data_IF_400741688409
#
_entry.id   IF_400741688409
#
_cell.length_a   1.000
_cell.length_b   1.000
_cell.length_c   1.000
_cell.angle_alpha   90.00
_cell.angle_beta   90.00
_cell.angle_gamma   90.00
#
_symmetry.space_group_name_H-M   'P 1'
#
loop_
_entity.id
_entity.type
_entity.pdbx_description
1 polymer ?
#
# COMPACT_ATOMS: atom_id res chain seq x y z
N UNK A 1 15.07 -11.34 2.40
CA UNK A 1 15.14 -10.37 1.83
C UNK A 1 13.54 -10.03 2.76
N UNK A 2 13.53 -8.97 3.06
CA UNK A 2 12.60 -8.58 3.71
C UNK A 2 11.80 -7.42 2.64
N UNK A 3 10.81 -7.75 1.57
CA UNK A 3 10.43 -6.71 1.19
C UNK A 3 9.51 -6.21 1.92
N UNK A 4 10.20 -4.79 2.44
CA UNK A 4 8.98 -3.47 2.79
C UNK A 4 8.40 -3.07 1.80
N UNK A 5 7.15 -3.52 1.50
CA UNK A 5 6.21 -2.78 1.00
C UNK A 5 6.26 -1.81 1.11
N UNK A 6 6.67 -0.58 0.95
CA UNK A 6 6.54 1.00 1.47
C UNK A 6 5.29 1.35 0.44
N UNK A 7 4.04 2.48 1.21
CA UNK A 7 3.46 3.76 0.42
C UNK A 7 3.52 3.57 -0.84
N UNK A 8 5.21 4.22 -1.09
CA UNK A 8 5.72 4.30 -2.53
C UNK A 8 5.80 3.28 -3.56
N UNK A 9 6.42 2.24 -2.83
CA UNK A 9 6.04 0.95 -4.12
C UNK A 9 5.03 0.79 -4.19
N UNK A 10 3.71 0.85 -3.74
CA UNK A 10 2.14 0.51 -4.27
C UNK A 10 2.05 1.12 -5.14
N UNK A 11 2.30 2.77 -4.61
CA UNK A 11 1.44 3.95 -6.00
C UNK A 11 2.25 3.58 -7.15
N UNK A 12 3.77 3.31 -6.77
CA UNK A 12 4.63 3.15 -8.11
C UNK A 12 4.01 1.82 -8.85
N UNK A 13 3.55 0.75 -8.40
CA UNK A 13 3.22 -0.37 -9.08
C UNK A 13 1.62 -0.01 -9.18
N UNK A 14 0.96 0.73 -8.34
CA UNK A 14 -0.32 1.63 -9.60
C UNK A 14 -0.49 1.85 -10.31
N UNK A 15 0.99 3.19 -10.58
CA UNK A 15 0.87 3.83 -11.64
C UNK A 15 1.28 2.91 -12.45
N UNK A 16 2.17 2.41 -12.68
CA UNK A 16 2.32 1.22 -13.56
C UNK A 16 1.44 0.65 -14.10
N UNK A 17 0.56 -0.06 -13.35
CA UNK A 17 -0.65 -0.66 -13.92
C UNK A 17 -1.56 -0.13 -14.51
N UNK A 18 -1.45 1.61 -14.44
CA UNK A 18 -2.21 2.28 -14.79
C UNK A 18 -3.51 2.13 -14.17
N UNK A 19 -3.90 1.86 -12.82
CA UNK A 19 -4.78 1.57 -12.16
C UNK A 19 -4.82 2.74 -11.15
N UNK A 20 -6.55 2.81 -10.36
CA UNK A 20 -7.00 3.70 -9.54
C UNK A 20 -6.76 2.61 -7.78
N UNK A 21 -6.74 3.84 -7.32
CA UNK A 21 -6.67 2.82 -5.74
C UNK A 21 -7.98 2.24 -5.81
N UNK A 22 -9.16 2.82 -5.81
CA UNK A 22 -10.34 1.81 -6.00
C UNK A 22 -10.10 0.43 -6.56
N UNK A 23 -9.74 0.26 -8.08
CA UNK A 23 -9.39 -0.66 -8.92
C UNK A 23 -8.11 -1.95 -7.98
N UNK A 24 -7.14 -1.15 -7.55
CA UNK A 24 -5.97 -1.35 -6.89
C UNK A 24 -7.02 -2.41 -5.00
N UNK A 25 -7.71 -1.51 -4.62
CA UNK A 25 -8.35 -2.08 -3.15
C UNK A 25 -9.56 -2.86 -3.48
N UNK A 26 -10.15 -3.50 -5.07
CA UNK A 26 -11.13 -3.90 -5.17
C UNK A 26 -10.14 -5.50 -5.11
N UNK A 27 -8.99 -5.55 -6.08
CA UNK A 27 -7.63 -6.65 -6.32
C UNK A 27 -6.97 -7.27 -4.76
N UNK A 28 -6.90 -6.26 -3.97
CA UNK A 28 -6.25 -6.92 -3.00
C UNK A 28 -7.56 -6.88 -1.44
N UNK A 29 -8.97 -7.02 -2.28
CA UNK A 29 -10.28 -6.92 -1.13
C UNK A 29 -10.51 -6.10 0.27
N UNK A 30 -9.27 -5.03 -0.50
CA UNK A 30 -9.51 -3.63 0.37
C UNK A 30 -9.89 -2.73 0.38
N UNK A 31 -10.27 -1.54 1.44
CA UNK A 31 -11.08 -0.24 0.88
C UNK A 31 -9.84 0.49 0.35
N UNK A 32 -10.30 1.47 -0.63
CA UNK A 32 -9.61 2.95 -1.38
C UNK A 32 -9.18 3.64 -0.34
N UNK A 33 -9.99 3.47 1.14
CA UNK A 33 -9.44 4.69 1.80
C UNK A 33 -7.63 3.38 2.57
N UNK A 34 -8.03 2.19 2.52
CA UNK A 34 -6.78 1.58 3.17
C UNK A 34 -5.50 1.92 1.85
N UNK A 35 -5.67 1.55 0.79
CA UNK A 35 -4.87 2.02 -0.28
C UNK A 35 -4.32 3.31 -0.29
N UNK A 36 -5.07 4.73 -0.11
CA UNK A 36 -5.02 5.71 0.24
C UNK A 36 -4.25 6.10 1.71
N UNK A 37 -4.16 5.57 2.42
CA UNK A 37 -3.26 5.51 3.61
C UNK A 37 -1.74 5.31 3.50
N UNK A 38 -1.69 3.71 3.27
CA UNK A 38 -0.63 3.11 2.46
C UNK A 38 0.16 3.88 1.72
N UNK A 39 -0.69 4.49 0.73
CA UNK A 39 0.06 5.51 -0.38
C UNK A 39 1.15 7.08 0.01
N UNK A 40 0.33 7.60 1.06
CA UNK A 40 0.19 8.51 1.97
C UNK A 40 1.10 8.69 2.91
N UNK A 41 1.23 7.82 3.44
CA UNK A 41 2.55 7.70 5.31
C UNK A 41 1.78 7.82 6.01
N UNK A 42 0.43 8.01 6.14
CA UNK A 42 -0.60 8.44 7.49
C UNK A 42 -0.83 7.65 8.14
N UNK A 43 0.18 6.78 8.23
CA UNK A 43 -0.04 5.57 8.83
C UNK A 43 1.03 4.44 8.07
N UNK A 44 1.77 4.45 8.56
CA UNK A 44 3.13 3.50 8.59
C UNK A 44 2.26 2.18 9.67
N UNK A 45 2.17 1.13 7.99
CA UNK A 45 1.97 -0.15 8.90
C UNK A 45 2.74 -0.21 9.89
N UNK A 46 2.66 -0.39 11.28
CA UNK A 46 3.53 -0.23 12.80
C UNK A 46 4.48 -1.03 12.29
N UNK A 47 5.38 -0.06 12.46
CA UNK A 47 7.00 -0.63 12.13
C UNK A 47 7.28 -1.40 13.63
N UNK A 48 5.91 -1.67 14.53
CA UNK A 48 6.60 -2.81 15.65
C UNK A 48 5.71 -4.07 15.76
N UNK A 49 5.55 -4.83 13.92
CA UNK A 49 5.04 -5.89 14.28
C UNK A 49 6.04 -6.71 13.60
N UNK A 50 7.34 -6.81 13.65
CA UNK A 50 8.45 -7.26 13.19
C UNK A 50 9.69 -7.26 14.43
N UNK A 51 9.20 -7.86 16.03
CA UNK A 51 10.35 -8.63 16.53
C UNK A 51 10.91 -9.53 16.05
N UNK A 52 12.30 -9.46 16.09
CA UNK A 52 13.36 -10.56 15.78
C UNK A 52 13.49 -12.13 15.37
#
# INVERSE_FOLDING_TARGET
MNQYVTGAVIKELREKNKMTQLQLAEKLGVTDKSISKWENLRGLPDILLLQP
#
